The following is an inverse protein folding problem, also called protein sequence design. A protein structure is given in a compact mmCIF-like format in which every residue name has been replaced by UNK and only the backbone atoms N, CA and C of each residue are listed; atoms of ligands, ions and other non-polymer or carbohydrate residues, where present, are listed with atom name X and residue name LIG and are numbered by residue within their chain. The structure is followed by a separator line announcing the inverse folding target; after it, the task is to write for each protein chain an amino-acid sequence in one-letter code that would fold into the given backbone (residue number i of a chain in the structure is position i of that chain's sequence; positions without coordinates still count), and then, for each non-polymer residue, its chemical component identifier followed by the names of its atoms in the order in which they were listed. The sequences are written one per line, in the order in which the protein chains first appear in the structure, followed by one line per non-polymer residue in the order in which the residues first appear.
data_IF_828719100961
#
_entry.id   IF_828719100961
#
_cell.length_a   1.000
_cell.length_b   1.000
_cell.length_c   1.000
_cell.angle_alpha   90.00
_cell.angle_beta   90.00
_cell.angle_gamma   90.00
#
_symmetry.space_group_name_H-M   'P 1'
#
loop_
_entity.id
_entity.type
_entity.pdbx_description
1 polymer ?
#
# COMPACT_ATOMS: atom_id res chain seq x y z
N UNK A 1 5.31 -4.65 13.87
CA UNK A 1 6.07 -5.09 12.59
C UNK A 1 5.88 -6.66 12.19
N UNK A 2 5.06 -7.45 11.27
CA UNK A 2 4.89 -8.64 11.13
C UNK A 2 5.74 -9.34 9.55
N UNK A 3 7.00 -9.17 9.61
CA UNK A 3 7.65 -9.55 8.58
C UNK A 3 7.59 -10.53 7.82
N UNK A 4 7.04 -11.09 6.68
CA UNK A 4 6.57 -12.81 5.82
C UNK A 4 7.66 -12.32 4.97
N UNK A 5 8.03 -13.64 4.43
CA UNK A 5 9.22 -14.05 3.44
C UNK A 5 8.06 -13.89 2.76
N UNK A 6 8.52 -13.85 1.20
CA UNK A 6 7.59 -13.97 -0.12
C UNK A 6 8.46 -14.85 -0.62
N UNK A 7 9.80 -15.19 -0.57
CA UNK A 7 10.52 -16.22 -1.26
C UNK A 7 11.21 -16.89 0.04
N UNK A 8 11.80 -17.74 -0.39
CA UNK A 8 12.35 -18.97 0.56
C UNK A 8 13.86 -18.28 0.69
N UNK A 9 13.38 -18.23 2.58
CA UNK A 9 15.19 -17.61 2.85
C UNK A 9 15.80 -18.24 3.79
N UNK A 10 16.85 -18.69 3.09
CA UNK A 10 18.15 -18.90 3.97
C UNK A 10 18.78 -18.06 4.60
N UNK A 11 18.80 -18.12 6.27
CA UNK A 11 19.51 -17.37 6.95
C UNK A 11 20.29 -18.11 8.25
N UNK A 12 21.34 -17.28 8.92
CA UNK A 12 21.93 -17.99 9.96
C UNK A 12 21.51 -17.09 11.26
N UNK A 13 21.00 -17.94 11.90
CA UNK A 13 20.34 -17.30 13.25
C UNK A 13 20.86 -17.69 14.36
N UNK A 14 21.65 -17.10 15.43
CA UNK A 14 22.76 -17.99 16.46
C UNK A 14 23.63 -19.26 16.06
N UNK A 15 24.08 -18.91 14.99
CA UNK A 15 24.81 -19.83 14.56
C UNK A 15 24.37 -21.16 13.62
N UNK A 16 22.85 -20.91 13.73
CA UNK A 16 22.08 -22.44 13.08
C UNK A 16 21.59 -21.56 11.21
N UNK A 17 21.63 -22.65 11.25
CA UNK A 17 20.93 -22.05 9.58
C UNK A 17 19.68 -22.75 9.42
N UNK A 18 19.46 -21.43 8.90
CA UNK A 18 17.28 -21.85 9.50
C UNK A 18 16.98 -21.70 7.75
N UNK A 19 16.16 -22.10 7.57
CA UNK A 19 15.46 -21.42 6.05
C UNK A 19 13.64 -21.49 6.21
N UNK A 20 13.66 -20.75 6.27
CA UNK A 20 12.31 -20.18 5.97
C UNK A 20 10.95 -20.13 5.13
N UNK A 21 10.13 -20.39 4.83
CA UNK A 21 9.61 -20.86 4.06
C UNK A 21 8.41 -19.54 3.24
N UNK A 22 7.91 -18.91 2.59
CA UNK A 22 7.26 -18.35 2.26
C UNK A 22 6.15 -18.26 2.58
N UNK A 23 5.82 -16.90 3.00
CA UNK A 23 4.34 -17.07 4.20
C UNK A 23 4.66 -17.48 5.22
N UNK A 24 6.10 -17.84 5.56
CA UNK A 24 6.39 -17.95 7.01
C UNK A 24 6.97 -16.51 7.58
N UNK A 25 6.69 -16.23 8.86
CA UNK A 25 7.32 -14.69 9.56
C UNK A 25 8.80 -15.33 10.00
N UNK A 26 9.12 -13.96 9.18
CA UNK A 26 11.07 -13.88 9.41
C UNK A 26 11.09 -13.10 10.65
N UNK A 27 11.97 -13.82 11.73
CA UNK A 27 12.48 -13.16 13.14
C UNK A 27 14.07 -13.09 12.93
N UNK A 28 14.68 -12.23 14.02
CA UNK A 28 16.56 -12.28 14.36
C UNK A 28 16.95 -11.98 13.23
N UNK A 29 16.01 -10.91 12.09
CA UNK A 29 17.33 -10.04 11.55
C UNK A 29 17.40 -8.37 12.60
N UNK A 30 18.58 -8.54 11.32
CA UNK A 30 19.25 -6.68 12.40
C UNK A 30 17.98 -5.81 11.49
N UNK A 31 17.90 -4.16 11.90
CA UNK A 31 17.04 -3.51 11.29
C UNK A 31 17.79 -3.11 9.88
N UNK A 32 19.62 -3.58 9.11
CA UNK A 32 19.94 -3.37 8.14
C UNK A 32 19.45 -4.17 7.12
N UNK A 33 19.67 -5.70 7.60
CA UNK A 33 18.82 -6.69 6.60
C UNK A 33 17.73 -6.71 6.11
N UNK A 34 16.90 -6.24 7.57
CA UNK A 34 15.23 -5.85 7.20
C UNK A 34 15.17 -4.96 5.72
N UNK A 35 15.45 -3.94 5.54
CA UNK A 35 15.56 -2.77 4.93
C UNK A 35 16.15 -3.56 3.14
N UNK A 36 17.33 -3.85 3.30
CA UNK A 36 18.05 -4.69 2.26
C UNK A 36 16.83 -5.81 1.65
N UNK A 37 16.16 -6.64 2.67
CA UNK A 37 15.15 -7.62 2.32
C UNK A 37 14.11 -7.12 1.91
N UNK A 38 13.46 -6.06 2.08
CA UNK A 38 12.60 -5.18 1.74
C UNK A 38 12.51 -4.91 0.49
N UNK A 39 13.72 -4.18 0.10
CA UNK A 39 14.36 -3.35 -1.25
C UNK A 39 14.30 -4.26 -2.05
N UNK A 40 14.82 -5.40 -1.87
CA UNK A 40 14.66 -6.57 -2.60
C UNK A 40 13.62 -7.52 -3.02
N UNK A 41 12.37 -7.20 -1.96
CA UNK A 41 11.07 -7.74 -2.37
C UNK A 41 11.21 -9.34 -1.55
N UNK A 42 12.25 -9.67 -1.05
CA UNK A 42 12.32 -11.04 -0.02
C UNK A 42 11.08 -11.42 0.72
N UNK A 43 10.75 -10.13 1.59
CA UNK A 43 10.67 -10.35 2.66
C UNK A 43 9.29 -8.84 2.71
N UNK A 44 8.30 -8.89 3.06
CA UNK A 44 7.26 -7.75 3.64
C UNK A 44 6.45 -7.58 4.90
N UNK A 45 6.31 -6.30 5.21
CA UNK A 45 6.25 -6.29 6.44
C UNK A 45 4.45 -5.65 6.01
N UNK A 46 3.68 -6.72 6.89
CA UNK A 46 2.25 -7.08 6.76
C UNK A 46 1.58 -5.44 7.19
N UNK A 47 2.25 -5.08 8.59
CA UNK A 47 1.75 -3.58 8.96
C UNK A 47 1.67 -2.68 8.39
N UNK A 48 2.98 -2.77 7.89
CA UNK A 48 2.93 -1.54 6.50
C UNK A 48 2.15 -1.33 5.48
N UNK A 49 2.08 -2.79 4.88
CA UNK A 49 1.48 -3.13 3.39
C UNK A 49 -0.30 -2.35 3.69
N UNK A 50 -0.75 -2.79 5.50
CA UNK A 50 -2.09 -3.05 5.45
C UNK A 50 -1.87 -1.23 5.89
N UNK A 51 -1.03 -0.42 6.24
CA UNK A 51 -1.45 0.84 6.69
C UNK A 51 -1.22 1.89 5.12
N UNK A 52 -0.60 1.11 4.14
CA UNK A 52 -0.46 1.88 2.69
C UNK A 52 -2.16 1.46 1.60
N UNK A 53 -2.70 0.53 2.02
CA UNK A 53 -3.77 0.14 1.44
C UNK A 53 -4.36 0.75 1.89
N UNK A 54 -5.03 1.39 3.36
CA UNK A 54 -5.94 2.41 4.07
C UNK A 54 -5.46 3.82 3.52
N UNK A 55 -4.37 4.14 3.65
CA UNK A 55 -4.15 5.56 2.62
C UNK A 55 -4.44 5.67 1.33
N UNK A 56 -4.58 4.33 0.91
CA UNK A 56 -4.12 4.63 -0.75
C UNK A 56 -5.86 4.90 -0.87
N UNK A 57 -6.98 3.77 0.03
CA UNK A 57 -8.15 4.02 -0.38
C UNK A 57 -8.98 5.32 0.09
N UNK A 58 -8.32 5.94 1.34
CA UNK A 58 -8.78 7.20 1.89
C UNK A 58 -8.41 8.44 0.60
N UNK A 59 -7.24 8.39 -0.63
CA UNK A 59 -6.91 9.15 -1.32
C UNK A 59 -7.89 9.05 -2.37
N UNK A 60 -7.96 7.54 -2.84
CA UNK A 60 -8.86 7.44 -3.57
C UNK A 60 -10.64 8.12 -3.57
N UNK A 61 -10.58 7.71 -2.51
CA UNK A 61 -12.18 8.28 -1.93
C UNK A 61 -12.20 9.81 -1.80
N UNK A 62 -11.09 10.51 -1.83
CA UNK A 62 -10.96 11.59 -1.48
C UNK A 62 -10.86 12.50 -2.82
N UNK A 63 -10.31 11.46 -4.02
CA UNK A 63 -10.15 12.24 -5.49
C UNK A 63 -11.51 12.12 -6.08
N UNK A 64 -12.53 10.81 -5.97
CA UNK A 64 -13.78 10.24 -6.48
C UNK A 64 -14.59 11.85 -6.06
N UNK A 65 -14.67 11.67 -4.59
CA UNK A 65 -15.83 13.23 -3.86
C UNK A 65 -15.02 14.22 -4.82
N UNK A 66 -14.22 14.55 -5.10
CA UNK A 66 -13.43 16.08 -5.78
C UNK A 66 -14.33 15.85 -7.51
N UNK A 67 -14.35 14.92 -7.94
CA UNK A 67 -14.53 14.35 -9.27
C UNK A 67 -15.92 14.62 -9.23
N UNK A 68 -16.69 14.10 -8.46
CA UNK A 68 -17.98 14.08 -8.32
C UNK A 68 -18.95 15.40 -8.53
N UNK A 69 -18.27 16.22 -7.37
CA UNK A 69 -18.29 17.63 -7.03
C UNK A 69 -18.10 18.57 -7.98
N UNK A 70 -16.76 18.61 -8.60
CA UNK A 70 -16.60 19.12 -10.12
C UNK A 70 -17.51 18.86 -11.22
N UNK A 71 -18.08 17.56 -11.31
CA UNK A 71 -18.90 16.91 -12.39
C UNK A 71 -20.18 17.98 -11.70
N UNK A 72 -20.64 17.65 -11.02
CA UNK A 72 -22.21 18.82 -10.60
C UNK A 72 -22.07 20.03 -10.71
N UNK A 73 -20.65 20.88 -10.62
CA UNK A 73 -20.79 22.12 -11.01
C UNK A 73 -20.62 22.30 -12.08
N UNK A 74 -19.87 22.00 -13.37
CA UNK A 74 -20.56 21.74 -15.15
C UNK A 74 -21.34 21.40 -15.03
N UNK A 75 -21.94 20.52 -14.32
CA UNK A 75 -23.42 20.44 -15.19
C UNK A 75 -24.47 21.63 -14.62
N UNK A 76 -24.95 21.71 -13.74
CA UNK A 76 -25.15 23.21 -13.03
C UNK A 76 -25.13 24.30 -14.13
N UNK A 77 -23.34 24.75 -14.16
CA UNK A 77 -22.85 25.65 -14.89
C UNK A 77 -23.26 25.82 -16.54
N UNK A 78 -23.60 24.94 -17.17
CA UNK A 78 -24.15 24.08 -18.12
C UNK A 78 -25.81 24.47 -18.33
N UNK A 79 -26.78 24.24 -17.37
CA UNK A 79 -27.61 24.29 -17.11
C UNK A 79 -28.25 25.52 -17.32
N UNK A 80 -27.44 26.43 -16.42
CA UNK A 80 -27.52 28.11 -16.35
C UNK A 80 -27.21 28.37 -18.05
N UNK A 81 -26.47 27.94 -18.98
CA UNK A 81 -26.37 28.69 -19.62
C UNK A 81 -27.58 28.25 -21.07
N UNK A 82 -28.00 27.03 -20.66
CA UNK A 82 -28.93 26.31 -21.68
C UNK A 82 -30.32 26.88 -21.32
N UNK A 83 -30.70 27.71 -19.94
CA UNK A 83 -31.88 27.76 -19.69
C UNK A 83 -32.28 29.63 -20.72
N UNK A 84 -33.31 29.61 -21.44
CA UNK A 84 -33.65 29.87 -22.43
C UNK A 84 -33.57 31.51 -21.81
N UNK A 85 -32.90 32.76 -23.13
CA UNK A 85 -33.09 33.85 -23.79
C UNK A 85 -34.98 33.70 -23.58
N UNK A 86 -35.75 34.34 -22.54
CA UNK A 86 -37.10 34.54 -22.88
C UNK A 86 -37.35 36.05 -23.82
#
# INVERSE_FOLDING_TARGET
MKLIALVAVAMMVKGERITIQPGEEVTGLNKVDIADLKACGAIEDQDETAGLEKKQEAVERKAAKEFADARRAVQASQAAIEAPAA
#
